data_IF_275835419832
#
_entry.id   IF_275835419832
#
_cell.length_a   1.000
_cell.length_b   1.000
_cell.length_c   1.000
_cell.angle_alpha   90.00
_cell.angle_beta   90.00
_cell.angle_gamma   90.00
#
_symmetry.space_group_name_H-M   'P 1'
#
loop_
_entity.id
_entity.type
_entity.pdbx_description
1 polymer ?
#
# COMPACT_ATOMS: atom_id res chain seq x y z
N UNK A 1 -15.87 74.99 -34.59
CA UNK A 1 -16.46 73.48 -34.35
C UNK A 1 -14.88 72.84 -35.00
N UNK A 2 -14.15 72.66 -34.25
CA UNK A 2 -12.95 72.19 -34.93
C UNK A 2 -13.67 70.67 -35.19
N UNK A 3 -13.19 69.97 -36.30
CA UNK A 3 -13.55 68.36 -36.28
C UNK A 3 -11.84 67.72 -35.79
N UNK A 4 -12.12 67.26 -34.39
CA UNK A 4 -10.74 66.66 -33.95
C UNK A 4 -9.78 65.58 -35.10
N UNK A 5 -8.94 65.93 -35.16
CA UNK A 5 -8.06 65.26 -36.39
C UNK A 5 -8.35 63.23 -36.10
N UNK A 6 -8.93 62.75 -35.14
CA UNK A 6 -9.78 61.75 -35.63
C UNK A 6 -9.39 60.86 -36.84
N UNK A 7 -10.42 61.61 -37.86
CA UNK A 7 -10.05 61.40 -39.25
C UNK A 7 -8.94 60.99 -39.65
N UNK A 8 -7.64 61.78 -39.04
CA UNK A 8 -6.14 60.94 -39.39
C UNK A 8 -5.90 59.51 -38.73
N UNK A 9 -6.15 59.46 -37.40
CA UNK A 9 -6.29 58.21 -36.55
C UNK A 9 -7.38 57.15 -37.22
N UNK A 10 -8.49 57.62 -38.09
CA UNK A 10 -9.00 57.04 -38.65
C UNK A 10 -8.42 55.81 -39.86
N UNK A 11 -7.16 56.12 -40.46
CA UNK A 11 -6.55 55.44 -40.82
C UNK A 11 -5.22 54.72 -41.32
N UNK A 12 -5.22 55.37 -39.70
CA UNK A 12 -3.18 54.63 -39.15
C UNK A 12 -3.94 53.35 -38.78
N UNK A 13 -2.76 52.35 -39.06
CA UNK A 13 -2.48 51.52 -38.50
C UNK A 13 -1.86 51.41 -36.87
N UNK A 14 -2.60 50.55 -35.96
CA UNK A 14 -2.01 51.09 -34.56
C UNK A 14 -0.90 50.39 -34.72
N UNK A 15 -0.15 49.88 -34.68
CA UNK A 15 1.36 48.95 -35.06
C UNK A 15 1.84 49.95 -35.16
N UNK A 16 1.90 51.63 -35.74
CA UNK A 16 2.50 52.58 -36.32
C UNK A 16 2.43 53.66 -35.37
N UNK A 17 1.57 53.48 -34.38
CA UNK A 17 1.14 54.48 -33.72
C UNK A 17 1.93 55.08 -32.51
N UNK A 18 2.76 56.60 -32.92
CA UNK A 18 3.78 57.01 -32.20
C UNK A 18 2.75 57.10 -31.03
N UNK A 19 2.98 56.88 -30.31
CA UNK A 19 1.98 57.28 -28.48
C UNK A 19 2.48 58.50 -27.96
N UNK A 20 3.86 58.80 -27.98
CA UNK A 20 4.29 60.34 -27.67
C UNK A 20 3.53 61.37 -28.58
N UNK A 21 3.17 60.99 -29.39
CA UNK A 21 2.88 62.27 -30.64
C UNK A 21 1.13 62.30 -30.32
N UNK A 22 0.37 61.09 -30.25
CA UNK A 22 -0.36 61.07 -30.73
C UNK A 22 -1.10 61.60 -29.43
N UNK A 23 -0.45 61.26 -27.85
CA UNK A 23 -0.95 62.05 -26.86
C UNK A 23 -0.74 63.17 -26.75
N UNK A 24 0.69 63.71 -27.69
CA UNK A 24 0.66 65.22 -27.36
C UNK A 24 -0.44 66.21 -28.16
N UNK A 25 -0.59 65.87 -29.27
CA UNK A 25 -1.48 65.93 -29.86
C UNK A 25 -3.16 66.01 -29.48
N UNK A 26 -3.32 65.10 -28.85
CA UNK A 26 -4.71 64.59 -28.02
C UNK A 26 -4.87 65.77 -26.94
N UNK A 27 -3.84 66.15 -26.20
CA UNK A 27 -3.61 66.92 -24.59
C UNK A 27 -3.86 67.98 -25.25
N UNK A 28 -3.67 68.72 -25.88
CA UNK A 28 -3.81 69.87 -26.72
C UNK A 28 -5.10 70.08 -27.25
N UNK A 29 -5.98 69.12 -28.00
CA UNK A 29 -6.88 69.60 -28.36
C UNK A 29 -8.40 69.17 -27.34
N UNK A 30 -7.76 68.62 -26.35
CA UNK A 30 -8.56 68.49 -25.11
C UNK A 30 -9.04 69.64 -23.99
N UNK A 31 -7.68 70.95 -24.35
CA UNK A 31 -7.25 71.77 -23.43
C UNK A 31 -8.47 73.02 -23.73
N UNK A 32 -8.98 73.13 -25.00
CA UNK A 32 -9.93 73.28 -25.83
C UNK A 32 -11.57 73.35 -24.91
N UNK A 33 -11.49 72.06 -25.20
CA UNK A 33 -12.90 71.39 -24.13
C UNK A 33 -12.56 71.72 -22.62
N UNK A 34 -11.71 71.87 -21.66
CA UNK A 34 -11.40 72.00 -20.64
C UNK A 34 -11.57 73.32 -20.07
N UNK A 35 -11.28 74.54 -21.06
CA UNK A 35 -11.26 75.78 -21.25
C UNK A 35 -12.90 76.01 -20.92
N UNK A 36 -13.78 75.48 -21.92
CA UNK A 36 -14.88 76.11 -22.55
C UNK A 36 -15.79 76.01 -21.17
N UNK A 37 -16.53 76.98 -20.85
CA UNK A 37 -17.67 77.19 -19.89
C UNK A 37 -18.75 76.82 -20.69
N UNK A 38 -20.06 75.81 -19.94
CA UNK A 38 -21.06 75.17 -21.20
C UNK A 38 -22.30 76.29 -20.38
N UNK A 39 -23.13 76.92 -20.62
CA UNK A 39 -24.38 77.91 -20.15
C UNK A 39 -25.76 76.90 -20.93
N UNK A 40 -26.72 77.66 -20.25
CA UNK A 40 -27.91 76.92 -20.53
C UNK A 40 -28.41 77.06 -22.02
N UNK A 41 -27.46 78.32 -22.55
CA UNK A 41 -28.06 79.05 -24.12
C UNK A 41 -26.74 78.05 -24.94
N UNK A 42 -25.80 77.19 -24.82
CA UNK A 42 -24.89 76.62 -25.41
C UNK A 42 -24.90 74.72 -25.39
N UNK A 43 -25.56 74.88 -24.61
CA UNK A 43 -26.21 72.81 -24.18
C UNK A 43 -26.26 72.32 -25.49
N UNK A 44 -26.88 73.24 -26.66
CA UNK A 44 -26.34 72.50 -28.07
C UNK A 44 -25.45 71.90 -28.28
N UNK A 45 -24.09 72.90 -28.05
CA UNK A 45 -22.42 72.42 -28.51
C UNK A 45 -22.17 71.63 -27.45
N UNK A 46 -22.38 71.54 -26.21
CA UNK A 46 -22.00 70.63 -25.01
C UNK A 46 -22.61 69.67 -25.60
N UNK A 47 -23.71 68.90 -26.11
CA UNK A 47 -24.26 67.18 -26.80
C UNK A 47 -23.27 67.14 -28.12
N UNK A 48 -23.01 68.29 -28.90
CA UNK A 48 -22.21 67.95 -30.15
C UNK A 48 -20.63 67.54 -29.47
N UNK A 49 -20.39 68.47 -28.97
CA UNK A 49 -18.73 68.39 -28.40
C UNK A 49 -18.69 66.60 -27.35
N UNK A 50 -19.98 66.53 -26.52
CA UNK A 50 -19.63 64.99 -25.99
C UNK A 50 -19.75 63.72 -27.31
N UNK A 51 -20.58 64.21 -27.65
CA UNK A 51 -20.68 62.65 -29.23
C UNK A 51 -19.38 62.91 -29.74
N UNK A 52 -18.74 64.18 -30.17
CA UNK A 52 -17.08 64.16 -31.11
C UNK A 52 -16.39 63.10 -30.06
N UNK A 53 -16.24 63.73 -28.83
CA UNK A 53 -15.20 62.82 -27.62
C UNK A 53 -15.57 61.45 -27.71
N UNK A 54 -17.07 60.68 -27.80
CA UNK A 54 -17.72 59.66 -27.07
C UNK A 54 -16.93 58.66 -28.53
N UNK A 55 -16.94 59.35 -29.85
CA UNK A 55 -16.42 59.00 -30.75
C UNK A 55 -15.06 58.49 -30.78
N UNK A 56 -14.18 59.57 -31.13
CA UNK A 56 -12.94 59.62 -30.59
C UNK A 56 -12.54 58.60 -29.40
N UNK A 57 -12.84 58.41 -28.44
CA UNK A 57 -12.64 57.24 -27.09
C UNK A 57 -13.24 55.64 -28.21
N UNK A 58 -14.25 55.97 -28.32
CA UNK A 58 -14.78 54.30 -29.27
C UNK A 58 -13.83 53.90 -30.57
N UNK A 59 -13.39 54.89 -31.13
CA UNK A 59 -12.10 54.96 -31.95
C UNK A 59 -11.02 54.06 -31.79
N UNK A 60 -10.42 54.65 -30.52
CA UNK A 60 -8.95 54.58 -30.46
C UNK A 60 -9.45 53.04 -29.44
N UNK A 61 -10.30 52.40 -28.59
CA UNK A 61 -10.75 50.83 -27.96
C UNK A 61 -10.99 50.47 -29.08
N UNK A 62 -11.80 50.51 -30.36
CA UNK A 62 -11.63 49.49 -31.32
C UNK A 62 -10.01 49.08 -32.05
N UNK A 63 -9.91 49.95 -32.12
CA UNK A 63 -8.28 49.76 -32.57
C UNK A 63 -7.24 48.89 -31.76
N UNK A 64 -7.68 48.83 -30.71
CA UNK A 64 -6.74 48.59 -29.39
C UNK A 64 -7.09 46.46 -29.67
N UNK A 65 -8.50 46.39 -29.97
CA UNK A 65 -9.37 45.48 -29.76
C UNK A 65 -8.89 44.68 -31.00
N UNK A 66 -8.84 45.39 -32.16
CA UNK A 66 -8.75 44.78 -33.53
C UNK A 66 -7.10 44.11 -33.37
N UNK A 67 -5.99 44.82 -33.32
CA UNK A 67 -4.93 44.58 -32.66
C UNK A 67 -4.47 43.40 -31.77
N UNK A 68 -4.94 43.39 -30.67
CA UNK A 68 -5.16 42.53 -29.42
C UNK A 68 -5.27 41.32 -30.69
N UNK A 69 -6.67 41.20 -31.24
CA UNK A 69 -7.24 40.21 -32.17
C UNK A 69 -6.27 39.53 -33.12
N UNK A 70 -5.84 40.24 -34.10
CA UNK A 70 -4.61 40.38 -35.04
C UNK A 70 -3.11 39.68 -34.28
N UNK A 71 -2.86 40.00 -33.43
CA UNK A 71 -1.67 39.49 -32.44
C UNK A 71 -2.16 38.31 -32.19
N UNK A 72 -3.11 37.79 -31.53
CA UNK A 72 -3.75 36.78 -31.52
C UNK A 72 -4.16 35.56 -32.19
N UNK A 73 -4.48 35.63 -33.17
CA UNK A 73 -4.46 35.07 -34.91
C UNK A 73 -3.84 34.20 -34.89
N UNK A 74 -2.60 34.48 -35.08
CA UNK A 74 -1.72 33.42 -35.65
C UNK A 74 -1.27 32.83 -34.36
N UNK A 75 -1.17 32.95 -33.28
CA UNK A 75 -1.12 32.19 -31.78
C UNK A 75 -2.22 31.14 -31.63
N UNK A 76 -3.45 31.49 -31.72
CA UNK A 76 -4.40 30.76 -31.55
C UNK A 76 -4.94 29.80 -32.51
N UNK A 77 -4.38 29.70 -33.84
CA UNK A 77 -4.32 28.71 -34.77
C UNK A 77 -2.84 28.05 -34.27
N UNK A 78 -1.32 28.49 -34.49
CA UNK A 78 -0.96 27.83 -34.35
C UNK A 78 -0.53 26.71 -33.18
N UNK A 79 -1.41 27.30 -32.09
CA UNK A 79 -1.61 26.42 -30.67
C UNK A 79 -1.88 25.24 -30.35
N UNK A 80 -3.25 25.06 -31.39
CA UNK A 80 -3.89 23.23 -31.43
C UNK A 80 -3.25 22.57 -32.20
N UNK A 81 -2.15 23.02 -33.55
CA UNK A 81 -1.43 22.59 -34.01
C UNK A 81 -0.12 21.43 -32.86
N UNK A 82 0.87 22.46 -32.55
CA UNK A 82 1.80 22.52 -31.19
C UNK A 82 1.11 21.43 -30.68
N UNK A 83 -0.16 21.48 -29.68
CA UNK A 83 -0.65 20.51 -29.37
C UNK A 83 -1.17 19.15 -29.73
N UNK A 84 -1.64 19.53 -31.04
CA UNK A 84 -1.52 18.06 -31.58
C UNK A 84 -0.18 17.10 -31.75
N UNK A 85 0.77 18.15 -32.36
CA UNK A 85 2.34 17.42 -32.46
C UNK A 85 2.80 17.17 -31.32
N UNK A 86 2.31 17.39 -30.51
CA UNK A 86 3.21 17.24 -28.76
C UNK A 86 2.43 15.53 -28.23
N UNK A 87 1.08 15.69 -28.62
CA UNK A 87 -0.15 14.86 -28.34
C UNK A 87 0.48 13.34 -29.29
N UNK A 88 0.77 13.49 -30.23
CA UNK A 88 1.54 12.53 -31.34
C UNK A 88 2.53 12.03 -30.56
N UNK A 89 3.50 13.04 -30.30
CA UNK A 89 4.81 12.34 -30.04
C UNK A 89 4.28 11.62 -28.26
N UNK A 90 3.76 12.49 -27.45
CA UNK A 90 3.58 11.35 -26.18
C UNK A 90 2.75 10.13 -26.42
N UNK A 91 2.10 9.99 -27.24
CA UNK A 91 1.54 8.75 -27.52
C UNK A 91 2.37 7.50 -27.88
N UNK A 92 3.29 7.95 -29.05
CA UNK A 92 4.11 7.18 -28.93
C UNK A 92 5.69 6.60 -28.02
N UNK A 93 5.52 7.85 -26.94
CA UNK A 93 6.53 7.87 -25.97
C UNK A 93 6.01 6.65 -24.65
N UNK A 94 4.47 7.19 -24.66
CA UNK A 94 4.08 6.11 -23.73
C UNK A 94 3.74 4.83 -24.16
N UNK A 95 3.38 4.42 -25.08
CA UNK A 95 3.64 3.29 -25.93
C UNK A 95 4.94 2.59 -25.54
N UNK A 96 5.82 2.83 -26.36
CA UNK A 96 7.45 2.69 -25.45
C UNK A 96 7.84 2.67 -24.35
N UNK A 97 7.52 3.26 -23.24
CA UNK A 97 7.97 3.38 -21.83
C UNK A 97 6.84 1.80 -21.68
N UNK A 98 6.15 2.11 -22.04
CA UNK A 98 4.50 0.29 -21.49
C UNK A 98 5.79 -0.51 -22.08
N UNK A 99 6.28 -0.62 -23.02
CA UNK A 99 7.02 -2.33 -23.72
C UNK A 99 8.22 -2.21 -22.87
N UNK A 100 8.92 -0.88 -22.36
CA UNK A 100 10.39 -1.12 -21.64
C UNK A 100 9.85 -1.79 -20.44
N UNK A 101 8.65 -1.57 -19.88
CA UNK A 101 8.42 -1.83 -18.62
C UNK A 101 7.68 -3.31 -18.45
N UNK A 102 7.52 -3.80 -19.47
CA UNK A 102 7.25 -5.08 -19.80
C UNK A 102 8.22 -6.25 -19.76
N UNK A 103 9.02 -5.67 -20.67
CA UNK A 103 10.04 -6.20 -21.28
C UNK A 103 11.12 -6.43 -19.57
N UNK A 104 11.06 -5.16 -18.54
CA UNK A 104 12.19 -5.26 -17.47
C UNK A 104 10.60 -6.53 -16.18
N UNK A 105 10.06 -5.70 -16.79
CA UNK A 105 9.16 -6.71 -15.47
C UNK A 105 9.43 -8.67 -16.04
N UNK A 106 8.83 -8.77 -17.20
CA UNK A 106 9.92 -10.34 -17.53
C UNK A 106 11.16 -11.07 -17.37
N UNK A 107 11.93 -10.04 -17.43
CA UNK A 107 13.54 -10.02 -16.74
C UNK A 107 13.17 -10.30 -15.56
N UNK A 108 13.01 -9.57 -14.74
CA UNK A 108 12.60 -9.96 -13.29
C UNK A 108 12.11 -11.32 -12.94
N UNK A 109 10.95 -11.62 -13.75
CA UNK A 109 10.02 -12.72 -13.26
C UNK A 109 10.80 -14.02 -13.76
N UNK A 110 11.82 -14.06 -15.03
CA UNK A 110 12.82 -15.06 -15.07
C UNK A 110 13.59 -15.14 -14.57
N UNK A 111 14.29 -14.39 -13.85
CA UNK A 111 15.41 -13.78 -12.52
C UNK A 111 14.79 -14.62 -11.71
N UNK A 112 13.53 -14.36 -11.38
CA UNK A 112 13.08 -14.89 -9.92
C UNK A 112 12.62 -16.65 -10.25
N UNK A 113 12.43 -17.27 -11.45
CA UNK A 113 12.13 -18.46 -11.61
C UNK A 113 13.59 -18.94 -11.28
N UNK A 114 14.59 -18.74 -11.82
CA UNK A 114 15.92 -19.13 -12.14
C UNK A 114 16.25 -18.88 -10.54
N UNK A 115 16.06 -18.19 -10.00
CA UNK A 115 16.51 -17.78 -8.12
C UNK A 115 15.72 -19.31 -7.59
N UNK A 116 14.22 -19.31 -7.66
CA UNK A 116 13.41 -20.22 -7.41
C UNK A 116 13.75 -22.06 -7.50
N UNK A 117 14.25 -21.71 -8.95
CA UNK A 117 15.11 -23.24 -9.46
C UNK A 117 16.23 -23.51 -8.38
N UNK A 118 17.10 -22.68 -8.33
CA UNK A 118 18.28 -22.74 -7.79
C UNK A 118 18.08 -22.61 -6.04
N UNK A 119 16.51 -21.83 -5.50
CA UNK A 119 16.32 -22.41 -3.81
C UNK A 119 15.65 -23.60 -3.78
N UNK A 120 15.36 -24.01 -4.41
CA UNK A 120 14.41 -25.59 -4.54
C UNK A 120 15.51 -26.63 -4.63
N UNK A 121 16.49 -26.30 -5.32
CA UNK A 121 17.82 -27.44 -5.50
C UNK A 121 18.50 -27.24 -4.03
N UNK A 122 18.73 -26.42 -3.41
CA UNK A 122 19.52 -25.90 -2.46
C UNK A 122 18.78 -25.88 -0.62
N UNK A 123 17.59 -25.67 -0.93
CA UNK A 123 16.29 -25.37 0.10
C UNK A 123 16.11 -26.90 0.48
N UNK A 124 16.25 -28.23 0.17
CA UNK A 124 16.46 -29.64 0.55
C UNK A 124 16.04 -29.82 1.92
N UNK A 125 16.91 -29.43 3.18
CA UNK A 125 16.86 -29.33 4.20
C UNK A 125 16.14 -29.03 5.19
N UNK A 126 15.24 -27.48 4.33
CA UNK A 126 14.04 -27.21 4.78
C UNK A 126 12.67 -27.91 4.83
N UNK A 127 12.77 -29.12 4.28
CA UNK A 127 11.67 -30.01 3.96
C UNK A 127 10.22 -28.94 4.21
N UNK A 128 9.26 -29.30 4.78
CA UNK A 128 7.75 -29.40 4.15
C UNK A 128 7.55 -27.50 4.49
N UNK A 129 8.26 -26.68 5.17
CA UNK A 129 8.57 -25.28 5.13
C UNK A 129 9.64 -24.54 4.07
N UNK A 130 10.17 -25.28 3.18
CA UNK A 130 10.86 -24.35 2.37
C UNK A 130 9.96 -23.49 1.16
N UNK A 131 8.64 -24.11 1.09
CA UNK A 131 7.92 -23.22 0.15
C UNK A 131 7.61 -21.91 1.25
N UNK A 132 6.71 -22.18 2.21
CA UNK A 132 6.59 -20.78 2.96
C UNK A 132 8.38 -19.80 3.07
N UNK A 133 9.16 -20.56 3.59
CA UNK A 133 10.54 -19.75 4.00
C UNK A 133 11.24 -19.24 2.41
N UNK A 134 10.54 -19.56 1.22
CA UNK A 134 11.06 -19.05 0.28
C UNK A 134 10.95 -17.45 -0.20
N UNK A 135 9.47 -17.05 0.08
CA UNK A 135 9.32 -15.74 0.11
C UNK A 135 9.35 -14.99 0.98
N UNK A 136 10.17 -15.19 2.37
CA UNK A 136 10.74 -14.35 2.77
C UNK A 136 12.54 -14.17 3.36
N UNK A 137 13.15 -15.37 2.16
CA UNK A 137 14.57 -15.39 1.65
C UNK A 137 14.59 -14.52 0.74
N UNK A 138 13.57 -14.47 0.15
CA UNK A 138 13.89 -13.69 -1.10
C UNK A 138 14.06 -12.37 -1.15
N UNK A 139 15.17 -11.94 -1.68
CA UNK A 139 15.16 -10.76 -1.48
C UNK A 139 14.95 -9.38 -2.73
N UNK A 140 14.17 -8.53 -3.34
CA UNK A 140 13.59 -8.27 -3.89
C UNK A 140 15.18 -7.91 -5.09
N UNK A 141 16.13 -7.05 -4.35
CA UNK A 141 17.15 -6.78 -5.07
C UNK A 141 17.95 -7.57 -5.80
N UNK A 142 17.65 -9.08 -5.57
CA UNK A 142 18.02 -10.33 -6.34
C UNK A 142 17.54 -10.07 -7.54
N UNK A 143 16.20 -9.76 -7.94
CA UNK A 143 15.33 -9.75 -9.41
C UNK A 143 16.28 -8.67 -10.41
N UNK A 144 16.81 -7.21 -9.64
CA UNK A 144 17.52 -6.29 -10.35
C UNK A 144 18.63 -7.06 -11.65
N UNK A 145 18.59 -6.46 -12.80
CA UNK A 145 19.51 -6.87 -13.72
C UNK A 145 20.89 -6.67 -13.15
N UNK A 146 21.40 -5.60 -12.23
CA UNK A 146 22.52 -5.76 -11.90
C UNK A 146 23.02 -6.22 -10.82
N UNK A 147 22.04 -7.14 -10.02
CA UNK A 147 22.79 -8.08 -9.41
C UNK A 147 23.25 -9.48 -10.09
N UNK A 148 24.44 -10.23 -9.62
CA UNK A 148 25.15 -11.11 -10.19
C UNK A 148 24.31 -12.55 -10.07
N UNK A 149 24.88 -13.47 -10.73
CA UNK A 149 24.38 -15.21 -10.09
C UNK A 149 25.03 -15.26 -9.31
N UNK A 150 26.48 -15.12 -8.69
CA UNK A 150 27.45 -15.46 -7.95
C UNK A 150 26.64 -14.63 -6.72
N UNK A 151 26.26 -13.37 -6.76
CA UNK A 151 25.94 -12.70 -5.16
C UNK A 151 24.52 -13.19 -4.46
N UNK A 152 23.54 -13.64 -5.26
CA UNK A 152 22.79 -13.76 -5.01
C UNK A 152 22.62 -15.21 -4.51
N UNK A 153 23.25 -16.18 -4.94
CA UNK A 153 23.31 -17.93 -4.74
C UNK A 153 24.02 -17.59 -3.39
N UNK A 154 25.00 -16.77 -3.04
CA UNK A 154 25.23 -16.67 -2.05
C UNK A 154 24.96 -16.10 -0.73
N UNK A 155 24.41 -14.81 -0.87
CA UNK A 155 23.44 -14.55 0.41
C UNK A 155 21.89 -15.72 0.55
N UNK A 156 21.71 -16.15 -0.62
CA UNK A 156 20.60 -17.19 -0.39
C UNK A 156 20.87 -18.58 0.45
N UNK A 157 22.18 -18.87 0.06
CA UNK A 157 22.90 -20.62 0.34
C UNK A 157 22.76 -19.72 2.51
N UNK A 158 23.50 -18.59 2.86
CA UNK A 158 23.67 -17.95 3.74
C UNK A 158 22.28 -18.02 4.81
N UNK A 159 21.74 -17.34 3.59
CA UNK A 159 19.81 -17.10 4.55
C UNK A 159 19.08 -19.00 4.97
N UNK A 160 19.46 -19.64 3.89
CA UNK A 160 18.98 -21.19 4.10
C UNK A 160 20.03 -21.53 5.44
N UNK A 161 21.06 -21.51 5.13
CA UNK A 161 22.09 -21.85 6.63
C UNK A 161 21.38 -21.22 7.76
N UNK A 162 21.11 -20.36 7.65
CA UNK A 162 20.29 -19.38 8.78
C UNK A 162 18.92 -20.15 9.51
N UNK A 163 17.90 -20.26 8.30
CA UNK A 163 16.85 -20.80 8.51
C UNK A 163 16.50 -22.29 9.21
N UNK A 164 17.76 -23.36 8.63
CA UNK A 164 18.10 -24.72 8.78
C UNK A 164 18.57 -24.67 10.13
N UNK A 165 19.53 -23.54 11.20
CA UNK A 165 20.03 -23.43 12.37
C UNK A 165 19.17 -22.93 13.57
N UNK A 166 18.03 -22.38 13.15
CA UNK A 166 16.90 -21.42 13.42
C UNK A 166 15.74 -22.54 13.43
N UNK A 167 15.33 -23.40 12.96
CA UNK A 167 14.68 -24.72 12.85
C UNK A 167 15.17 -25.37 14.07
N UNK A 168 16.37 -25.89 13.49
CA UNK A 168 16.72 -27.20 14.80
C UNK A 168 17.20 -26.26 16.26
N UNK A 169 17.06 -25.24 16.06
CA UNK A 169 16.86 -24.34 17.55
C UNK A 169 15.35 -24.51 18.36
N UNK A 170 14.47 -24.19 17.65
CA UNK A 170 12.98 -24.25 17.64
C UNK A 170 12.90 -25.76 18.23
N UNK A 171 13.31 -26.95 17.49
CA UNK A 171 13.33 -28.45 17.77
C UNK A 171 13.51 -28.61 18.77
N UNK A 172 14.92 -28.06 19.10
CA UNK A 172 16.05 -28.15 20.69
C UNK A 172 14.88 -27.82 21.75
N UNK A 173 13.89 -26.72 21.41
CA UNK A 173 13.45 -26.51 22.68
C UNK A 173 12.72 -27.42 23.28
N UNK A 174 12.44 -28.48 22.69
CA UNK A 174 11.60 -30.22 23.05
C UNK A 174 10.39 -29.60 23.80
N UNK A 175 9.36 -28.70 23.07
CA UNK A 175 7.81 -28.34 23.53
C UNK A 175 7.13 -29.24 22.81
N UNK A 176 5.90 -29.56 23.07
CA UNK A 176 5.17 -30.44 23.00
C UNK A 176 4.49 -29.56 21.38
N UNK A 177 4.60 -28.31 21.31
CA UNK A 177 3.89 -27.72 20.43
C UNK A 177 4.58 -27.17 19.35
N UNK A 178 5.62 -27.94 19.00
CA UNK A 178 6.49 -27.67 17.87
C UNK A 178 6.36 -27.32 16.58
N UNK A 179 5.34 -28.02 15.95
CA UNK A 179 4.86 -27.83 14.65
C UNK A 179 4.38 -26.42 14.85
N UNK A 180 3.28 -25.70 15.56
CA UNK A 180 2.84 -24.39 15.68
C UNK A 180 4.38 -23.46 15.82
N UNK A 181 5.45 -23.79 16.53
CA UNK A 181 6.02 -22.54 16.63
C UNK A 181 6.85 -23.16 15.21
N UNK A 182 7.49 -24.04 14.44
CA UNK A 182 8.02 -23.52 13.23
C UNK A 182 6.92 -23.26 12.39
N UNK A 183 5.43 -23.58 12.37
CA UNK A 183 4.58 -22.27 11.86
C UNK A 183 4.65 -20.92 11.83
N UNK A 184 4.91 -20.26 13.08
CA UNK A 184 5.55 -19.34 13.12
C UNK A 184 6.52 -18.96 12.74
N UNK A 185 7.52 -19.76 12.54
CA UNK A 185 8.65 -19.19 12.16
C UNK A 185 8.77 -19.38 10.41
N UNK A 186 8.11 -20.03 9.88
CA UNK A 186 8.11 -20.20 8.30
C UNK A 186 7.30 -18.77 8.26
N UNK A 187 6.40 -17.96 8.87
CA UNK A 187 5.12 -17.43 8.70
C UNK A 187 6.36 -16.04 8.73
N UNK A 188 7.04 -15.73 9.68
CA UNK A 188 7.94 -14.61 9.97
C UNK A 188 9.53 -14.73 10.21
N UNK A 189 10.10 -15.63 9.58
CA UNK A 189 11.48 -16.17 9.82
C UNK A 189 11.87 -14.92 10.96
N UNK A 190 11.80 -15.62 12.31
CA UNK A 190 11.94 -15.57 13.40
C UNK A 190 11.82 -15.65 14.87
N UNK A 191 13.20 -16.38 15.31
CA UNK A 191 13.23 -17.47 16.56
C UNK A 191 12.71 -16.70 17.66
N UNK A 192 13.03 -15.57 18.10
CA UNK A 192 12.21 -14.45 19.34
C UNK A 192 10.38 -14.79 19.12
N UNK A 193 10.09 -14.46 18.00
CA UNK A 193 8.59 -14.44 17.52
C UNK A 193 7.99 -16.43 17.89
N UNK A 194 8.55 -17.19 17.69
CA UNK A 194 8.50 -18.72 18.44
C UNK A 194 8.30 -18.83 19.85
N UNK A 195 9.58 -18.19 20.05
CA UNK A 195 9.86 -18.38 21.55
C UNK A 195 8.86 -17.84 22.54
N UNK A 196 8.24 -16.52 21.92
CA UNK A 196 7.47 -15.76 22.71
C UNK A 196 5.82 -16.93 22.36
N UNK A 197 5.59 -17.12 21.49
CA UNK A 197 4.43 -18.22 21.20
C UNK A 197 4.65 -19.41 22.06
N UNK A 198 5.46 -19.81 22.25
CA UNK A 198 6.15 -20.79 23.27
C UNK A 198 5.65 -20.72 24.30
N UNK A 199 5.94 -19.65 24.91
CA UNK A 199 5.49 -19.21 26.40
C UNK A 199 4.19 -18.76 26.23
N UNK A 200 3.81 -18.52 25.66
CA UNK A 200 2.34 -18.36 25.75
C UNK A 200 1.36 -19.49 25.65
N UNK A 201 1.73 -20.69 24.83
CA UNK A 201 1.41 -21.73 24.64
C UNK A 201 1.86 -22.68 25.98
N UNK A 202 2.92 -22.56 26.76
CA UNK A 202 2.92 -22.98 28.04
C UNK A 202 2.44 -22.21 28.90
N UNK A 203 2.24 -21.27 29.01
CA UNK A 203 1.23 -20.33 29.84
C UNK A 203 0.00 -20.86 30.26
N UNK A 204 -0.52 -20.75 28.81
CA UNK A 204 -2.09 -21.29 28.48
C UNK A 204 -1.99 -22.96 29.08
N UNK A 205 -1.04 -23.99 28.50
CA UNK A 205 -1.35 -25.27 29.14
C UNK A 205 -0.61 -25.56 30.65
N UNK A 206 -0.07 -24.29 31.41
CA UNK A 206 -0.07 -24.34 32.74
C UNK A 206 -1.50 -24.16 33.50
N UNK A 207 -2.20 -22.92 33.04
CA UNK A 207 -2.91 -22.27 33.81
C UNK A 207 -4.24 -23.20 33.40
N UNK A 208 -4.91 -24.02 32.04
CA UNK A 208 -5.48 -25.08 32.04
C UNK A 208 -5.74 -26.61 32.88
N UNK A 209 -3.93 -26.68 32.70
CA UNK A 209 -3.25 -27.60 34.36
C UNK A 209 -3.78 -27.57 35.26
N UNK A 210 -3.45 -26.41 35.79
CA UNK A 210 -4.07 -25.55 37.19
C UNK A 210 -5.51 -25.33 37.33
N UNK A 211 -6.17 -24.94 36.21
CA UNK A 211 -7.73 -24.92 36.56
C UNK A 211 -8.71 -26.52 36.87
N UNK A 212 -7.60 -27.15 36.28
CA UNK A 212 -8.14 -28.61 37.07
C UNK A 212 -7.86 -29.21 37.97
N UNK A 213 -6.97 -28.73 38.74
CA UNK A 213 -6.63 -29.01 40.25
C UNK A 213 -7.36 -27.68 41.17
N UNK A 214 -8.20 -27.06 40.35
CA UNK A 214 -8.71 -25.49 41.30
C UNK A 214 -9.95 -25.81 41.24
N UNK A 215 -10.96 -26.43 40.53
CA UNK A 215 -12.36 -26.61 40.45
C UNK A 215 -12.48 -28.59 40.83
N UNK A 216 -11.86 -28.89 42.02
CA UNK A 216 -12.05 -29.79 42.87
C UNK A 216 -12.67 -29.45 44.33
N UNK A 217 -14.35 -29.82 44.00
CA UNK A 217 -14.84 -29.30 44.88
C UNK A 217 -14.19 -29.95 46.78
N UNK A 218 -13.96 -29.40 47.48
CA UNK A 218 -13.10 -29.43 49.21
C UNK A 218 -13.61 -30.67 49.91
N UNK A 219 -14.56 -31.36 49.02
CA UNK A 219 -15.43 -32.21 50.10
C UNK A 219 -15.26 -33.58 49.88
N UNK A 220 -14.00 -33.99 49.37
CA UNK A 220 -13.39 -35.82 48.73
C UNK A 220 -11.61 -35.95 49.30
N UNK A 221 -10.99 -35.12 50.26
CA UNK A 221 -9.50 -34.86 50.75
C UNK A 221 -9.44 -35.88 51.68
N UNK A 222 -9.96 -36.73 52.10
CA UNK A 222 -9.78 -37.90 52.54
C UNK A 222 -9.73 -39.28 52.07
N UNK A 223 -10.29 -40.10 50.88
CA UNK A 223 -10.69 -41.08 50.86
C UNK A 223 -9.72 -41.75 50.04
N UNK A 224 -8.60 -41.44 49.42
CA UNK A 224 -8.13 -41.28 48.23
C UNK A 224 -6.61 -42.23 48.66
N UNK A 225 -6.82 -42.60 50.16
CA UNK A 225 -5.69 -43.48 50.79
C UNK A 225 -6.01 -44.74 51.38
N UNK A 226 -6.25 -45.73 50.38
CA UNK A 226 -6.28 -47.19 50.36
C UNK A 226 -6.75 -48.11 49.68
N UNK A 227 -5.99 -48.43 48.39
CA UNK A 227 -5.69 -49.38 47.82
C UNK A 227 -4.54 -50.59 48.67
N UNK A 228 -5.44 -51.73 49.35
CA UNK A 228 -5.09 -52.42 50.12
C UNK A 228 -4.94 -53.94 48.94
N UNK A 229 -3.34 -54.02 48.58
CA UNK A 229 -3.16 -54.90 48.20
C UNK A 229 -2.81 -56.32 49.02
N UNK A 230 -3.84 -57.32 49.04
CA UNK A 230 -3.36 -58.51 49.60
C UNK A 230 -2.63 -59.85 48.55
N UNK A 231 -1.32 -59.80 49.03
CA UNK A 231 -0.85 -60.99 47.77
C UNK A 231 -1.09 -62.54 48.82
N UNK A 232 -1.80 -63.52 48.01
CA UNK A 232 -2.35 -64.70 48.45
C UNK A 232 -1.61 -65.07 47.26
N UNK A 233 -1.43 -66.79 47.97
CA UNK A 233 -0.34 -67.70 46.70
C UNK A 233 -1.00 -68.17 45.49
N UNK A 234 -2.21 -67.97 44.94
CA UNK A 234 -2.42 -68.46 43.62
C UNK A 234 -3.56 -67.31 42.87
N UNK A 235 -2.89 -65.71 43.36
CA UNK A 235 -3.71 -64.67 42.45
C UNK A 235 -3.54 -63.07 43.29
N UNK A 236 -3.49 -62.33 42.62
CA UNK A 236 -3.18 -60.90 42.81
C UNK A 236 -5.01 -60.41 43.18
N UNK A 237 -5.70 -59.78 44.05
CA UNK A 237 -7.00 -60.01 44.42
C UNK A 237 -6.93 -57.94 44.24
N UNK A 238 -7.70 -57.08 43.81
CA UNK A 238 -7.37 -55.54 43.68
C UNK A 238 -8.46 -55.17 44.10
N UNK A 239 -9.06 -54.21 44.83
CA UNK A 239 -10.70 -53.70 45.52
C UNK A 239 -10.23 -51.96 44.37
N UNK A 240 -10.84 -52.06 43.61
CA UNK A 240 -11.28 -50.53 43.29
C UNK A 240 -12.68 -49.88 43.88
N UNK A 241 -12.86 -48.68 43.66
CA UNK A 241 -14.08 -48.00 43.93
C UNK A 241 -14.27 -47.15 43.11
N UNK A 242 -15.25 -46.70 42.18
CA UNK A 242 -15.60 -46.23 40.83
C UNK A 242 -16.89 -45.56 41.07
N UNK A 243 -17.52 -44.86 40.07
CA UNK A 243 -18.85 -44.53 39.90
C UNK A 243 -19.03 -45.60 38.68
N UNK A 244 -20.66 -45.83 38.54
CA UNK A 244 -21.18 -46.76 37.53
C UNK A 244 -20.73 -46.90 36.17
N UNK A 245 -20.83 -45.83 35.94
CA UNK A 245 -20.18 -45.60 34.26
C UNK A 245 -18.24 -45.90 34.34
N UNK A 246 -17.69 -45.87 35.10
CA UNK A 246 -16.37 -46.61 35.92
C UNK A 246 -16.51 -47.85 35.42
N UNK A 247 -17.22 -48.45 36.16
CA UNK A 247 -17.40 -50.06 36.90
C UNK A 247 -17.54 -50.48 35.66
N UNK A 248 -18.42 -50.51 34.67
CA UNK A 248 -18.61 -50.79 33.39
C UNK A 248 -17.67 -51.09 32.65
N UNK A 249 -16.71 -50.09 32.59
CA UNK A 249 -15.09 -50.03 31.93
C UNK A 249 -14.52 -51.33 32.31
N UNK A 250 -14.27 -50.96 33.52
CA UNK A 250 -13.53 -51.83 34.35
C UNK A 250 -13.60 -53.62 34.11
N UNK A 251 -15.08 -53.76 34.27
CA UNK A 251 -15.76 -54.64 33.97
C UNK A 251 -15.63 -55.32 32.40
N UNK A 252 -15.67 -54.83 31.41
CA UNK A 252 -15.21 -54.91 29.96
C UNK A 252 -14.02 -54.94 29.87
N UNK A 253 -12.64 -54.40 31.00
CA UNK A 253 -11.11 -54.77 30.53
C UNK A 253 -11.48 -56.23 31.40
N UNK A 254 -12.14 -56.31 33.01
CA UNK A 254 -11.71 -57.63 33.41
C UNK A 254 -12.39 -58.75 32.28
N UNK A 255 -13.29 -58.84 31.68
CA UNK A 255 -13.80 -59.99 30.82
C UNK A 255 -13.13 -59.92 29.70
N UNK A 256 -12.23 -58.93 28.85
CA UNK A 256 -11.53 -58.95 27.79
C UNK A 256 -10.10 -60.07 28.05
N UNK A 257 -9.75 -59.33 29.53
CA UNK A 257 -7.91 -60.40 30.12
C UNK A 257 -8.33 -61.63 30.76
N UNK A 258 -10.03 -61.98 31.01
CA UNK A 258 -10.40 -63.21 31.40
C UNK A 258 -10.08 -63.40 32.74
N UNK A 259 -10.32 -62.02 33.89
CA UNK A 259 -10.05 -62.26 35.00
C UNK A 259 -11.42 -62.34 35.52
N UNK A 260 -11.50 -63.06 37.08
CA UNK A 260 -12.28 -63.50 37.67
C UNK A 260 -12.84 -61.94 38.49
N UNK A 261 -14.28 -61.77 38.27
CA UNK A 261 -14.53 -60.26 39.12
C UNK A 261 -15.96 -60.70 39.99
N UNK A 262 -15.91 -59.92 41.38
CA UNK A 262 -17.18 -60.24 42.35
C UNK A 262 -17.56 -58.77 42.37
N UNK A 263 -18.59 -58.44 41.98
CA UNK A 263 -19.41 -56.79 42.98
C UNK A 263 -20.21 -56.90 44.11
N UNK A 264 -19.67 -56.42 44.71
CA UNK A 264 -19.78 -55.88 45.85
C UNK A 264 -20.59 -54.60 46.22
N UNK A 265 -21.89 -55.03 46.35
CA UNK A 265 -23.12 -53.17 46.35
C UNK A 265 -23.68 -53.64 47.51
N UNK A 266 -24.13 -52.39 48.15
CA UNK A 266 -25.37 -51.94 48.80
C UNK A 266 -26.24 -51.72 48.17
#
# INVERSE_FOLDING_TARGET
MNELQIVDLEQKDISTWDFAKIKSELELELEVYRTTVYTDETIKSAKADKATLSKAKKMVEDRRKEYKERCLAPYSVMEPQIKELVSMIEEQRTQIDAVVKDFTERQKQAKEEQIRAYYDKKAKDLGKYADALFEKILDPKWLNKTTTNAKYQEEMIAAIDQSVRDINEIQDMNSPFIDSLLEVYAATLSVDEAKKKHEELARAMSRVGLDHADQIPVQDRKEAEKAVVVDEKNGTTVKFFANKGKIDQILDFARAIGANYEICGD
#
